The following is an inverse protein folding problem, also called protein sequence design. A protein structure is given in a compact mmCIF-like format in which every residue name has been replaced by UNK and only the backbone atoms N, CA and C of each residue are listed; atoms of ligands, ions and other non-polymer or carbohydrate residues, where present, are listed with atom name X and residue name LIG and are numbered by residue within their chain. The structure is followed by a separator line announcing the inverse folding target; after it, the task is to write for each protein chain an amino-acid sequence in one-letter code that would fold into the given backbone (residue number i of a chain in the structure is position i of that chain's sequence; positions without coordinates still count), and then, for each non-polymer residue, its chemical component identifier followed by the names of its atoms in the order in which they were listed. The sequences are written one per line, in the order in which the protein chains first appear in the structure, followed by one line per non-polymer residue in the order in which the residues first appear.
data_IF_777369744567
#
_entry.id   IF_777369744567
#
_cell.length_a   1.000
_cell.length_b   1.000
_cell.length_c   1.000
_cell.angle_alpha   90.00
_cell.angle_beta   90.00
_cell.angle_gamma   90.00
#
_symmetry.space_group_name_H-M   'P 1'
#
loop_
_entity.id
_entity.type
_entity.pdbx_description
1 polymer ?
#
# COMPACT_ATOMS: atom_id res chain seq x y z
N UNK A 1 -36.09 0.31 19.34
CA UNK A 1 -34.46 0.38 18.97
C UNK A 1 -34.56 -0.48 17.83
N UNK A 2 -35.27 -0.86 16.91
CA UNK A 2 -35.37 -1.92 15.89
C UNK A 2 -34.74 -1.31 14.34
N UNK A 3 -34.69 -0.01 14.57
CA UNK A 3 -34.09 0.47 12.97
C UNK A 3 -32.96 0.72 12.70
N UNK A 4 -31.68 0.32 13.58
CA UNK A 4 -30.76 0.55 13.77
C UNK A 4 -29.78 -0.12 12.89
N UNK A 5 -30.40 -1.10 12.37
CA UNK A 5 -28.99 -2.19 12.02
C UNK A 5 -29.30 -1.97 10.50
N UNK A 6 -30.23 -2.01 10.12
CA UNK A 6 -30.81 -1.89 8.38
C UNK A 6 -29.77 -0.39 7.85
N UNK A 7 -29.02 0.63 8.35
CA UNK A 7 -28.48 1.63 8.16
C UNK A 7 -26.78 1.65 8.15
N UNK A 8 -26.23 0.23 8.14
CA UNK A 8 -24.53 -0.04 8.39
C UNK A 8 -24.68 -1.10 7.31
N UNK A 9 -24.01 -0.20 6.06
CA UNK A 9 -23.32 -1.00 5.00
C UNK A 9 -22.35 -2.00 5.07
N UNK A 10 -21.53 -2.76 5.49
CA UNK A 10 -19.80 -3.57 4.92
C UNK A 10 -19.43 -3.54 3.97
N UNK A 11 -18.76 -2.73 3.34
CA UNK A 11 -17.79 -2.50 1.90
C UNK A 11 -16.68 -3.33 2.34
N UNK A 12 -15.93 -4.06 1.17
CA UNK A 12 -14.13 -4.32 1.52
C UNK A 12 -13.81 -3.11 1.07
N UNK A 13 -12.42 -2.94 1.66
CA UNK A 13 -11.73 -1.89 1.66
C UNK A 13 -11.24 -2.05 -0.48
N UNK A 14 -10.88 -2.80 -0.85
CA UNK A 14 -10.72 -3.42 -2.06
C UNK A 14 -12.25 -3.04 -2.95
N UNK A 15 -13.44 -2.99 -2.71
CA UNK A 15 -14.83 -2.49 -3.02
C UNK A 15 -14.76 -1.24 -3.12
N UNK A 16 -15.06 -0.27 -2.36
CA UNK A 16 -14.67 1.02 -1.63
C UNK A 16 -13.64 1.88 -2.60
N UNK A 17 -12.18 1.05 -2.98
CA UNK A 17 -11.26 1.06 -3.45
C UNK A 17 -11.59 1.58 -5.31
N UNK A 18 -12.22 -0.07 -5.56
CA UNK A 18 -12.78 0.61 -6.88
C UNK A 18 -13.74 1.64 -7.32
N UNK A 19 -14.74 1.48 -6.58
CA UNK A 19 -15.53 2.38 -6.53
C UNK A 19 -15.01 3.88 -6.81
N UNK A 20 -13.78 4.36 -5.71
CA UNK A 20 -13.11 5.42 -5.85
C UNK A 20 -12.55 5.35 -7.38
N UNK A 21 -11.87 4.68 -7.61
CA UNK A 21 -11.19 4.63 -9.28
C UNK A 21 -12.16 5.04 -10.31
N UNK A 22 -13.36 4.20 -10.44
CA UNK A 22 -14.27 4.77 -11.20
C UNK A 22 -14.66 6.04 -11.62
N UNK A 23 -15.25 6.43 -9.81
CA UNK A 23 -15.90 7.98 -10.18
C UNK A 23 -14.58 8.70 -9.98
N UNK A 24 -13.12 8.87 -10.17
CA UNK A 24 -12.01 9.56 -10.76
C UNK A 24 -11.32 9.28 -12.01
N UNK A 25 -12.68 8.71 -12.85
CA UNK A 25 -12.18 8.21 -14.11
C UNK A 25 -11.30 6.93 -14.90
N UNK A 26 -11.12 6.06 -13.67
CA UNK A 26 -10.74 4.81 -14.62
C UNK A 26 -11.85 3.61 -15.52
N UNK A 27 -11.46 3.61 -16.57
CA UNK A 27 -12.43 2.90 -17.63
C UNK A 27 -11.68 1.43 -17.59
N UNK A 28 -12.96 0.92 -16.95
CA UNK A 28 -12.56 -0.47 -16.92
C UNK A 28 -12.86 -1.37 -18.34
N UNK A 29 -12.01 -1.54 -19.24
CA UNK A 29 -12.60 -2.58 -20.52
C UNK A 29 -13.05 -3.94 -19.71
N UNK A 30 -14.57 -4.09 -20.56
CA UNK A 30 -15.22 -4.96 -20.17
C UNK A 30 -14.53 -6.69 -20.32
N UNK A 31 -13.21 -6.55 -21.35
CA UNK A 31 -12.12 -7.55 -21.52
C UNK A 31 -10.77 -7.83 -20.40
N UNK A 32 -10.72 -6.80 -20.27
CA UNK A 32 -9.57 -6.76 -19.26
C UNK A 32 -9.31 -6.65 -17.65
N UNK A 33 -9.55 -7.20 -16.86
CA UNK A 33 -9.57 -7.15 -15.35
C UNK A 33 -8.59 -5.86 -14.56
N UNK A 34 -9.05 -5.55 -13.63
CA UNK A 34 -8.37 -3.95 -12.92
C UNK A 34 -7.92 -4.70 -11.31
N UNK A 35 -6.73 -5.04 -11.38
CA UNK A 35 -6.28 -5.28 -9.67
C UNK A 35 -6.31 -4.36 -9.11
N UNK A 36 -6.84 -3.65 -7.82
CA UNK A 36 -7.22 -2.84 -6.71
C UNK A 36 -5.89 -3.14 -6.24
N UNK A 37 -4.81 -1.85 -5.87
CA UNK A 37 -3.46 -2.34 -4.67
C UNK A 37 -3.51 -1.35 -3.68
N UNK A 38 -4.73 -1.47 -2.76
CA UNK A 38 -5.06 -0.26 -1.58
C UNK A 38 -3.08 -0.56 -0.26
N UNK A 39 -2.54 0.59 -0.89
CA UNK A 39 -1.14 0.46 -0.25
C UNK A 39 -1.17 1.91 1.24
N UNK A 40 -1.73 0.76 2.15
CA UNK A 40 -2.15 1.21 3.24
C UNK A 40 -0.90 1.80 4.12
N UNK A 41 -0.93 2.22 5.68
CA UNK A 41 -0.20 2.29 6.76
C UNK A 41 0.35 1.13 7.61
N UNK A 42 -0.83 0.20 7.64
CA UNK A 42 -0.45 -0.86 8.27
C UNK A 42 -0.02 -1.92 7.07
N UNK A 43 -1.58 -2.04 6.25
CA UNK A 43 -1.78 -3.28 5.22
C UNK A 43 -1.98 -2.47 3.60
N UNK A 44 -1.51 -3.70 3.14
CA UNK A 44 -1.28 -3.59 1.49
C UNK A 44 -2.37 -4.42 1.15
N UNK A 45 -3.67 -3.85 0.99
CA UNK A 45 -4.64 -4.71 0.31
C UNK A 45 -4.69 -4.95 -0.91
N UNK A 46 -4.80 -5.99 -1.64
CA UNK A 46 -5.08 -6.38 -3.13
C UNK A 46 -6.34 -7.27 -3.46
N UNK A 47 -7.02 -6.79 -4.30
CA UNK A 47 -8.20 -7.21 -4.97
C UNK A 47 -7.99 -6.57 -6.41
N UNK A 48 -8.57 -8.16 -7.03
CA UNK A 48 -9.45 -8.08 -8.58
C UNK A 48 -10.58 -8.00 -8.83
N UNK A 49 -10.81 -7.50 -10.06
CA UNK A 49 -12.59 -7.18 -10.08
C UNK A 49 -12.02 -7.51 -12.10
N UNK A 50 -13.36 -7.54 -12.54
CA UNK A 50 -13.93 -7.76 -13.53
C UNK A 50 -15.39 -7.44 -14.03
N UNK A 51 -15.76 -6.41 -14.98
CA UNK A 51 -16.39 -5.77 -15.05
C UNK A 51 -17.94 -6.68 -16.05
N UNK A 52 -18.94 -7.47 -15.61
CA UNK A 52 -19.86 -7.96 -16.31
C UNK A 52 -20.15 -7.25 -17.58
N UNK A 53 -19.99 -7.69 -19.27
CA UNK A 53 -20.58 -7.18 -19.98
C UNK A 53 -22.06 -6.65 -20.08
N UNK A 54 -22.56 -7.28 -19.89
CA UNK A 54 -24.34 -7.16 -20.12
C UNK A 54 -25.01 -6.38 -18.63
N UNK A 55 -24.60 -6.23 -17.60
CA UNK A 55 -25.27 -5.53 -16.88
C UNK A 55 -24.37 -4.27 -16.58
N UNK A 56 -25.37 -2.99 -16.69
CA UNK A 56 -25.20 -1.71 -16.71
C UNK A 56 -24.74 -1.11 -15.14
N UNK A 57 -23.05 -1.61 -15.21
CA UNK A 57 -22.07 -0.96 -13.70
C UNK A 57 -21.97 -2.16 -12.68
N UNK A 58 -22.31 -3.17 -13.31
CA UNK A 58 -21.82 -4.46 -12.13
C UNK A 58 -20.33 -4.94 -11.95
N UNK A 59 -19.59 -4.99 -11.15
CA UNK A 59 -18.34 -5.75 -11.48
C UNK A 59 -18.00 -7.00 -10.29
N UNK A 60 -17.47 -7.85 -10.00
CA UNK A 60 -16.93 -8.86 -9.72
C UNK A 60 -15.56 -9.08 -9.46
N UNK A 61 -15.63 -9.78 -8.45
CA UNK A 61 -14.30 -10.54 -7.81
C UNK A 61 -13.71 -11.22 -8.49
N UNK A 62 -12.73 -11.69 -9.24
CA UNK A 62 -11.54 -12.38 -9.72
C UNK A 62 -10.93 -13.19 -9.72
N UNK A 63 -10.51 -12.94 -7.97
CA UNK A 63 -9.49 -13.71 -7.17
C UNK A 63 -9.66 -13.13 -5.64
N UNK A 64 -8.79 -14.43 -5.15
CA UNK A 64 -9.07 -14.29 -3.51
C UNK A 64 -8.51 -13.16 -3.36
N UNK A 65 -9.13 -11.99 -2.55
CA UNK A 65 -8.43 -10.52 -1.82
C UNK A 65 -7.02 -11.08 -1.26
N UNK A 66 -6.13 -10.39 -1.39
CA UNK A 66 -4.62 -10.63 -0.14
C UNK A 66 -4.49 -9.38 0.45
N UNK A 67 -3.95 -9.45 1.60
CA UNK A 67 -3.84 -9.13 2.75
C UNK A 67 -2.49 -8.89 3.42
N UNK A 68 -1.20 -8.03 2.62
CA UNK A 68 -0.31 -8.06 3.17
C UNK A 68 -0.15 -6.87 4.33
N UNK A 69 0.97 -7.45 5.45
CA UNK A 69 1.34 -7.09 6.49
C UNK A 69 2.87 -6.25 6.03
N UNK A 70 2.63 -5.31 5.17
CA UNK A 70 3.69 -4.61 4.57
C UNK A 70 3.27 -3.43 4.47
N UNK A 71 2.49 -2.62 4.75
CA UNK A 71 2.32 -0.97 4.37
C UNK A 71 3.11 -0.29 5.00
N UNK A 72 3.13 1.50 5.05
CA UNK A 72 4.32 2.21 5.20
C UNK A 72 4.84 1.80 6.43
N UNK A 73 4.59 1.49 7.97
CA UNK A 73 4.79 1.56 9.12
C UNK A 73 6.17 0.04 8.95
N UNK A 74 6.50 -0.55 7.94
CA UNK A 74 6.87 -1.14 7.99
C UNK A 74 8.87 -0.92 7.78
N UNK A 75 8.23 0.47 6.93
CA UNK A 75 9.43 0.87 6.21
C UNK A 75 10.11 2.01 7.59
N UNK A 76 8.90 2.53 8.18
CA UNK A 76 9.43 2.42 9.91
C UNK A 76 10.58 2.01 10.44
N UNK A 77 9.64 1.04 10.97
CA UNK A 77 10.00 -0.45 11.74
C UNK A 77 11.59 -0.66 11.20
N UNK A 78 11.50 -1.24 10.11
CA UNK A 78 13.57 -1.36 9.41
C UNK A 78 14.28 -0.63 9.21
N UNK A 79 13.60 1.18 9.38
CA UNK A 79 14.49 2.02 9.77
C UNK A 79 14.78 2.51 10.90
N UNK A 80 14.17 2.15 12.06
CA UNK A 80 14.31 1.77 13.28
C UNK A 80 15.03 1.16 14.32
N UNK A 81 14.82 -0.25 13.10
CA UNK A 81 16.07 -1.24 13.41
C UNK A 81 17.27 -0.95 12.97
N UNK A 82 17.59 -0.46 11.74
CA UNK A 82 18.59 0.26 10.92
C UNK A 82 19.32 1.72 12.35
N UNK A 83 18.78 2.18 12.18
CA UNK A 83 18.88 3.42 13.48
C UNK A 83 19.67 2.78 14.99
N UNK A 84 18.83 1.74 15.76
CA UNK A 84 19.00 0.72 16.76
C UNK A 84 20.53 0.39 16.58
N UNK A 85 21.33 -0.10 15.21
CA UNK A 85 22.15 -0.82 15.48
C UNK A 85 23.79 0.48 14.78
N UNK A 86 23.10 1.17 13.97
CA UNK A 86 23.78 2.35 13.41
C UNK A 86 24.63 3.10 14.48
N UNK A 87 23.58 3.89 15.80
CA UNK A 87 23.72 4.38 16.92
C UNK A 87 24.43 3.58 17.91
N UNK A 88 24.11 2.46 18.10
CA UNK A 88 24.84 1.61 18.92
C UNK A 88 25.70 2.22 20.20
N UNK A 89 26.22 2.10 21.42
CA UNK A 89 27.43 2.44 21.69
C UNK A 89 27.87 4.01 21.48
N UNK A 90 27.11 5.06 20.65
CA UNK A 90 27.33 6.60 20.38
C UNK A 90 26.00 7.55 21.73
N UNK A 91 26.41 8.64 22.19
CA UNK A 91 25.88 9.75 23.05
C UNK A 91 24.12 9.83 21.95
N UNK A 92 23.91 8.99 20.89
CA UNK A 92 22.80 9.25 20.08
C UNK A 92 21.73 7.65 20.48
N UNK A 93 22.51 7.30 20.86
CA UNK A 93 21.54 5.29 21.68
C UNK A 93 20.37 5.93 21.69
N UNK A 94 19.92 6.64 22.98
CA UNK A 94 18.80 6.77 23.40
C UNK A 94 17.99 8.23 21.97
N UNK A 95 18.46 8.42 21.30
CA UNK A 95 17.38 9.28 20.56
C UNK A 95 16.53 8.84 19.30
N UNK A 96 17.11 7.28 19.39
CA UNK A 96 16.68 6.32 18.30
C UNK A 96 15.10 6.82 17.80
N UNK A 97 14.24 6.65 18.63
CA UNK A 97 12.69 6.81 18.70
C UNK A 97 12.30 8.22 17.99
N UNK A 98 13.27 9.15 18.06
CA UNK A 98 13.27 10.78 17.89
C UNK A 98 13.63 10.73 16.52
N UNK A 99 15.03 9.76 16.44
CA UNK A 99 15.22 9.95 15.01
C UNK A 99 14.39 9.42 13.92
N UNK A 100 13.88 8.24 14.28
CA UNK A 100 13.05 8.00 13.78
C UNK A 100 11.57 8.77 13.15
N UNK A 101 10.99 8.95 14.15
CA UNK A 101 10.43 9.86 14.22
C UNK A 101 10.04 11.36 12.81
N UNK A 102 11.55 11.65 13.21
CA UNK A 102 12.19 12.69 12.27
C UNK A 102 11.84 12.20 10.98
N UNK A 103 12.59 10.83 10.74
CA UNK A 103 12.88 10.25 9.38
C UNK A 103 11.45 10.09 8.73
N UNK A 104 10.20 9.48 9.96
CA UNK A 104 8.82 9.39 9.50
C UNK A 104 8.28 10.45 8.45
N UNK A 105 8.62 11.55 9.20
CA UNK A 105 7.92 12.91 8.70
C UNK A 105 8.41 13.51 7.94
N UNK A 106 9.99 13.41 7.49
CA UNK A 106 10.49 14.11 6.04
C UNK A 106 11.09 13.20 5.66
N UNK A 107 11.87 12.57 5.64
CA UNK A 107 13.00 11.61 4.81
C UNK A 107 12.52 10.41 4.38
N UNK A 108 11.51 9.94 4.90
CA UNK A 108 10.75 8.21 4.34
C UNK A 108 9.65 9.47 2.97
N UNK A 109 9.13 10.54 3.47
CA UNK A 109 8.29 10.90 2.19
C UNK A 109 8.65 11.31 1.21
N UNK A 110 9.36 12.05 1.26
CA UNK A 110 10.29 12.61 0.39
C UNK A 110 11.38 12.13 -0.83
N UNK A 111 11.57 10.64 0.48
CA UNK A 111 12.71 9.40 -0.34
C UNK A 111 12.10 9.56 -2.15
N UNK A 112 12.75 9.67 -3.23
CA UNK A 112 12.48 9.77 -4.90
C UNK A 112 13.60 8.62 -5.43
N UNK A 113 15.02 8.59 -5.31
CA UNK A 113 16.33 7.75 -5.68
C UNK A 113 16.73 7.14 -4.88
N UNK A 114 17.90 6.26 -5.34
CA UNK A 114 18.89 5.58 -4.76
C UNK A 114 20.34 6.53 -4.76
N UNK A 115 20.12 7.04 -6.19
CA UNK A 115 21.37 7.68 -6.45
C UNK A 115 21.50 9.19 -5.62
N UNK A 116 20.96 9.61 -4.83
CA UNK A 116 20.72 10.97 -3.93
C UNK A 116 21.07 10.53 -2.43
N UNK A 117 21.75 11.34 -1.67
CA UNK A 117 22.02 11.05 0.04
C UNK A 117 20.54 11.69 0.20
N UNK A 118 19.93 10.71 1.45
CA UNK A 118 18.94 10.82 2.00
C UNK A 118 18.79 11.45 3.48
N UNK A 119 18.67 12.69 4.41
CA UNK A 119 19.07 13.44 5.41
C UNK A 119 18.01 13.22 6.34
N UNK A 120 18.29 12.55 7.53
CA UNK A 120 17.17 12.95 8.86
C UNK A 120 17.84 14.16 9.14
N UNK A 121 17.35 15.52 9.92
CA UNK A 121 17.70 16.21 10.39
C UNK A 121 16.22 16.05 12.16
N UNK A 122 17.50 15.96 13.01
CA UNK A 122 17.03 15.75 14.02
C UNK A 122 17.63 16.05 15.33
N UNK A 123 18.72 16.99 14.86
CA UNK A 123 19.60 17.42 16.02
C UNK A 123 19.57 19.21 15.91
N UNK A 124 20.70 19.43 16.53
CA UNK A 124 21.10 20.99 16.52
C UNK A 124 22.35 21.14 15.67
N UNK A 125 22.65 22.66 14.85
CA UNK A 125 23.61 22.77 14.33
C UNK A 125 25.04 22.69 14.65
N UNK A 126 25.28 22.30 16.18
CA UNK A 126 26.13 21.97 16.72
C UNK A 126 26.84 20.34 16.93
N UNK A 127 25.44 19.31 16.66
CA UNK A 127 25.61 18.09 16.87
C UNK A 127 26.10 17.59 15.21
N UNK A 128 27.39 16.77 15.84
CA UNK A 128 28.62 16.61 14.44
C UNK A 128 29.01 14.79 15.27
N UNK A 129 28.63 14.07 14.55
CA UNK A 129 29.63 12.55 14.26
C UNK A 129 30.39 12.03 13.22
N UNK A 130 31.62 12.13 12.83
CA UNK A 130 31.68 11.33 11.71
C UNK A 130 31.93 10.11 10.97
N UNK A 131 31.78 9.29 12.25
CA UNK A 131 31.51 8.27 12.30
C UNK A 131 30.13 7.78 11.78
N UNK A 132 29.39 8.14 12.36
CA UNK A 132 27.81 7.92 11.92
C UNK A 132 27.12 8.92 11.02
N UNK A 133 28.06 9.47 10.05
CA UNK A 133 27.61 10.33 9.13
C UNK A 133 26.64 11.27 9.78
N UNK A 134 27.11 11.99 10.49
CA UNK A 134 25.95 13.34 10.89
C UNK A 134 27.06 14.37 11.48
N UNK A 135 26.10 15.60 11.03
CA UNK A 135 26.82 16.96 10.46
C UNK A 135 25.51 18.30 10.57
N UNK A 136 26.11 18.76 11.68
CA UNK A 136 24.77 19.84 11.61
C UNK A 136 23.82 19.81 12.04
N UNK A 137 23.19 18.65 12.75
CA UNK A 137 22.19 17.98 13.28
C UNK A 137 21.86 17.35 12.72
N UNK A 138 22.20 16.35 11.60
CA UNK A 138 21.49 15.99 10.37
C UNK A 138 22.42 14.71 9.88
N UNK A 139 21.81 13.63 9.85
CA UNK A 139 22.73 12.15 9.43
C UNK A 139 21.74 11.94 8.19
N UNK A 140 23.33 11.70 7.23
CA UNK A 140 22.98 11.09 6.04
C UNK A 140 23.16 9.91 5.92
N UNK A 141 22.45 8.97 5.19
CA UNK A 141 21.82 7.87 4.67
C UNK A 141 21.91 7.77 3.24
N UNK A 142 22.76 6.88 2.31
CA UNK A 142 22.54 6.83 1.07
C UNK A 142 21.54 6.39 1.26
N UNK A 143 20.82 6.58 -0.44
CA UNK A 143 19.66 6.23 -0.90
C UNK A 143 19.82 4.76 -1.06
N UNK A 144 20.73 3.86 -1.10
CA UNK A 144 20.40 2.56 -1.08
C UNK A 144 20.05 1.76 -0.06
N UNK A 145 20.02 2.42 1.53
CA UNK A 145 20.17 2.42 2.62
C UNK A 145 18.83 2.47 2.68
N UNK A 146 18.25 4.19 1.98
CA UNK A 146 16.86 4.18 2.42
C UNK A 146 15.66 3.37 2.07
N UNK A 147 16.24 3.07 0.25
CA UNK A 147 15.75 1.45 -0.41
C UNK A 147 15.57 0.61 0.16
N UNK A 148 16.57 0.07 1.08
CA UNK A 148 16.48 -1.23 1.73
C UNK A 148 15.25 -1.27 2.38
N UNK A 149 14.97 -0.16 2.99
CA UNK A 149 13.94 -0.45 4.08
C UNK A 149 12.23 -0.07 3.07
N UNK A 150 11.97 0.07 1.93
CA UNK A 150 11.23 -0.34 1.38
C UNK A 150 11.23 -1.69 0.61
N UNK A 151 11.94 -2.39 0.20
CA UNK A 151 12.16 -3.04 -0.98
C UNK A 151 11.51 -4.34 -0.17
N UNK A 152 11.46 -4.95 1.04
CA UNK A 152 10.56 -6.04 1.41
C UNK A 152 9.15 -5.66 1.11
N UNK A 153 8.90 -4.24 1.06
CA UNK A 153 7.13 -4.09 0.78
C UNK A 153 6.91 -4.09 -0.54
N UNK A 154 8.19 -3.42 -1.57
CA UNK A 154 7.85 -3.08 -2.78
C UNK A 154 7.83 -4.60 -3.35
N UNK A 155 8.92 -5.53 -2.82
CA UNK A 155 9.04 -6.98 -3.40
C UNK A 155 7.75 -7.92 -3.31
N UNK A 156 7.02 -7.75 -2.17
CA UNK A 156 6.32 -8.28 -1.52
C UNK A 156 4.77 -7.77 -2.28
N UNK A 157 4.47 -6.83 -2.45
CA UNK A 157 3.27 -6.15 -3.50
C UNK A 157 3.60 -6.57 -4.72
N UNK A 158 4.91 -6.63 -5.23
CA UNK A 158 5.11 -6.99 -7.09
C UNK A 158 4.39 -8.51 -7.15
N UNK A 159 4.91 -9.26 -6.19
CA UNK A 159 4.78 -10.89 -6.08
C UNK A 159 3.29 -10.92 -5.96
N UNK A 160 2.53 -10.33 -5.04
CA UNK A 160 0.90 -10.36 -4.81
C UNK A 160 0.41 -10.06 -6.03
N UNK A 161 0.46 -8.79 -6.89
CA UNK A 161 -0.30 -8.64 -8.05
C UNK A 161 0.18 -9.45 -8.98
N UNK A 162 1.22 -10.45 -9.10
CA UNK A 162 1.56 -11.16 -10.28
C UNK A 162 0.26 -12.19 -9.84
N UNK A 163 0.30 -12.45 -8.81
CA UNK A 163 -0.71 -13.92 -8.17
C UNK A 163 -2.06 -13.38 -8.25
N UNK A 164 -2.41 -12.04 -8.68
CA UNK A 164 -4.10 -11.68 -8.96
C UNK A 164 -4.30 -12.10 -9.94
N UNK A 165 -3.79 -11.12 -11.11
CA UNK A 165 -4.86 -11.23 -12.70
C UNK A 165 -2.87 -10.62 -13.70
N UNK A 166 -2.87 -11.92 -14.59
CA UNK A 166 -1.24 -11.70 -15.18
C UNK A 166 -1.71 -10.73 -16.59
N UNK A 167 -2.90 -10.20 -16.38
CA UNK A 167 -3.64 -9.34 -17.91
C UNK A 167 -4.08 -8.34 -17.13
N UNK A 168 -4.64 -7.74 -15.97
CA UNK A 168 -5.09 -6.54 -15.64
C UNK A 168 -4.46 -5.75 -15.56
N UNK A 169 -5.16 -4.72 -16.02
CA UNK A 169 -4.42 -2.95 -15.39
C UNK A 169 -3.95 -2.82 -13.48
N UNK A 170 -3.28 -2.47 -12.94
CA UNK A 170 -3.02 -2.65 -11.38
C UNK A 170 -3.21 -1.04 -11.65
N UNK A 171 -4.05 -0.85 -10.30
CA UNK A 171 -4.19 0.64 -9.70
C UNK A 171 -3.55 0.81 -8.12
N UNK A 172 -2.92 1.47 -8.42
CA UNK A 172 -2.26 1.66 -6.98
C UNK A 172 -2.67 3.09 -6.01
N UNK A 173 -3.69 2.35 -4.94
CA UNK A 173 -4.37 3.69 -4.02
C UNK A 173 -3.88 3.14 -2.73
N UNK A 174 -4.39 4.40 -1.79
CA UNK A 174 -4.06 4.40 -0.19
C UNK A 174 -2.99 5.48 0.21
N UNK A 175 -2.25 5.43 1.33
CA UNK A 175 -1.77 6.57 1.86
C UNK A 175 -0.27 6.15 1.65
N UNK A 176 0.47 4.88 1.63
CA UNK A 176 1.32 4.57 1.41
C UNK A 176 1.71 4.75 -0.14
N UNK A 177 0.91 4.79 -1.29
CA UNK A 177 1.31 4.61 -2.49
C UNK A 177 1.53 6.46 -3.10
N UNK A 178 1.70 7.05 -1.58
CA UNK A 178 2.01 8.56 -2.57
C UNK A 178 3.56 8.68 -2.45
N UNK A 179 4.05 7.74 -1.74
CA UNK A 179 5.50 7.18 -2.16
C UNK A 179 6.21 7.20 -2.89
N UNK A 180 6.87 8.29 -3.92
CA UNK A 180 7.51 8.44 -5.48
C UNK A 180 8.26 7.37 -6.00
N UNK A 181 8.96 7.37 -5.04
CA UNK A 181 9.81 6.00 -5.16
C UNK A 181 8.98 4.73 -5.45
N UNK A 182 8.45 4.18 -4.62
CA UNK A 182 7.58 3.33 -4.11
C UNK A 182 6.57 3.08 -5.68
N UNK A 183 6.19 3.92 -5.97
CA UNK A 183 5.56 4.26 -7.43
C UNK A 183 6.43 4.31 -8.90
N UNK A 184 7.16 4.33 -8.69
CA UNK A 184 8.09 4.60 -9.37
C UNK A 184 8.89 2.89 -10.19
N UNK A 185 9.12 2.53 -8.46
CA UNK A 185 9.76 0.94 -8.91
C UNK A 185 8.72 0.07 -8.86
N UNK A 186 7.60 0.13 -8.89
CA UNK A 186 6.34 -0.78 -9.04
C UNK A 186 6.29 -0.49 -10.66
N UNK A 187 6.10 0.71 -10.89
CA UNK A 187 5.90 0.97 -12.06
C UNK A 187 6.82 0.27 -13.12
N UNK A 188 7.84 0.30 -12.60
CA UNK A 188 9.05 -0.03 -13.44
C UNK A 188 9.00 -1.70 -14.00
N UNK A 189 8.89 -2.01 -12.52
CA UNK A 189 9.16 -3.42 -12.26
C UNK A 189 7.87 -4.64 -12.94
N UNK A 190 6.85 -3.39 -13.18
CA UNK A 190 5.29 -3.76 -13.76
C UNK A 190 5.52 -3.96 -15.07
N UNK A 191 6.19 -2.41 -15.94
CA UNK A 191 6.54 -2.30 -17.63
C UNK A 191 7.17 -3.46 -17.40
N UNK A 192 8.33 -3.60 -17.01
CA UNK A 192 9.37 -4.96 -17.64
C UNK A 192 8.55 -6.43 -17.91
N UNK A 193 7.22 -6.38 -17.10
CA UNK A 193 6.78 -7.99 -17.12
C UNK A 193 5.30 -7.22 -18.31
N UNK A 194 5.36 -6.19 -19.18
CA UNK A 194 4.33 -5.94 -19.53
C UNK A 194 2.76 -5.34 -19.38
N UNK A 195 3.14 -5.13 -17.93
CA UNK A 195 2.36 -5.11 -17.07
C UNK A 195 1.95 -3.55 -16.96
N UNK A 196 0.66 -3.25 -16.36
CA UNK A 196 0.41 -1.71 -16.71
C UNK A 196 -0.04 -1.48 -15.03
N UNK A 197 0.63 -0.59 -14.81
CA UNK A 197 -0.02 0.33 -13.21
C UNK A 197 -0.47 1.77 -13.54
N UNK A 198 -1.57 2.30 -12.49
CA UNK A 198 -1.87 3.58 -13.16
C UNK A 198 -1.97 4.24 -11.07
N UNK A 199 -1.93 4.99 -10.89
CA UNK A 199 -1.83 5.74 -9.92
C UNK A 199 -3.12 6.72 -9.83
N UNK A 200 -4.27 7.21 -9.45
CA UNK A 200 -5.06 8.42 -9.88
C UNK A 200 -4.13 9.41 -9.20
N UNK A 201 -4.10 10.88 -9.27
CA UNK A 201 -3.59 12.04 -9.59
C UNK A 201 -3.97 12.91 -8.13
N UNK A 202 -5.55 12.51 -7.82
CA UNK A 202 -6.18 12.91 -6.68
C UNK A 202 -5.91 12.49 -5.16
N UNK A 203 -6.72 12.94 -4.75
CA UNK A 203 -6.32 12.77 -2.66
C UNK A 203 -6.36 11.25 -2.41
N UNK A 204 -5.21 10.00 -3.00
CA UNK A 204 -5.38 8.90 -2.71
C UNK A 204 -5.49 8.64 -1.03
N UNK A 205 -5.18 8.77 -0.71
CA UNK A 205 -4.82 8.70 0.77
C UNK A 205 -6.47 8.72 1.72
N UNK A 206 -7.75 9.52 0.79
CA UNK A 206 -8.76 9.09 1.38
C UNK A 206 -9.50 7.90 0.42
N UNK A 207 -9.03 7.27 -0.78
CA UNK A 207 -9.81 6.33 -1.47
C UNK A 207 -10.54 5.43 -0.93
N UNK A 208 -10.48 5.13 0.71
CA UNK A 208 -11.45 4.06 0.95
C UNK A 208 -12.23 4.97 1.86
N UNK A 209 -12.10 6.25 2.24
CA UNK A 209 -13.19 6.49 2.88
C UNK A 209 -14.15 7.06 1.86
N UNK A 210 -13.37 8.07 0.85
CA UNK A 210 -14.40 8.38 -0.66
C UNK A 210 -15.61 7.67 -1.40
N UNK A 211 -13.99 6.58 -1.68
CA UNK A 211 -15.10 5.03 -2.12
C UNK A 211 -16.04 4.60 -1.23
N UNK A 212 -16.11 4.41 -0.46
CA UNK A 212 -17.33 3.53 0.95
C UNK A 212 -18.41 4.67 0.62
N UNK A 213 -18.71 5.63 0.37
CA UNK A 213 -19.30 6.73 0.31
C UNK A 213 -19.85 6.79 -1.08
N UNK A 214 -18.96 6.71 -1.91
CA UNK A 214 -19.65 6.07 -2.94
C UNK A 214 -20.38 4.96 -3.07
N UNK A 215 -19.89 3.89 -2.73
CA UNK A 215 -20.61 2.78 -2.34
C UNK A 215 -22.03 2.51 -2.04
N UNK A 216 -22.24 3.20 -1.05
CA UNK A 216 -23.26 3.93 -0.34
C UNK A 216 -24.38 4.53 -1.61
N UNK A 217 -23.59 5.16 -2.14
CA UNK A 217 -24.83 5.78 -3.24
C UNK A 217 -25.35 5.17 -4.46
N UNK A 218 -24.39 4.39 -5.26
CA UNK A 218 -24.41 3.63 -6.12
C UNK A 218 -24.21 2.08 -6.43
N UNK A 219 -24.30 1.39 -4.93
CA UNK A 219 -24.41 -0.03 -4.77
C UNK A 219 -23.61 -0.96 -6.05
N UNK A 220 -22.47 -0.73 -6.74
CA UNK A 220 -21.75 -1.60 -7.97
C UNK A 220 -21.16 -2.62 -7.80
N UNK A 221 -21.35 -3.44 -6.80
CA UNK A 221 -20.37 -4.35 -6.64
C UNK A 221 -21.88 -5.60 -6.35
N UNK A 222 -21.86 -6.68 -6.97
CA UNK A 222 -23.05 -7.63 -6.93
C UNK A 222 -22.68 -9.34 -6.74
N UNK A 223 -20.97 -9.53 -6.14
CA UNK A 223 -20.89 -10.43 -5.95
C UNK A 223 -19.29 -10.63 -5.73
N UNK A 224 -19.11 -11.25 -4.32
CA UNK A 224 -17.90 -11.50 -3.50
C UNK A 224 -17.19 -12.58 -2.97
N UNK A 225 -16.12 -12.92 -3.33
CA UNK A 225 -15.53 -14.27 -2.81
C UNK A 225 -15.28 -14.18 -1.32
N UNK A 226 -15.59 -15.12 -1.03
CA UNK A 226 -14.94 -15.47 0.83
C UNK A 226 -13.23 -15.68 0.53
N UNK A 227 -13.10 -14.90 1.62
CA UNK A 227 -11.55 -15.41 2.23
C UNK A 227 -11.48 -17.03 2.50
N UNK A 228 -12.23 -17.43 3.53
CA UNK A 228 -11.94 -18.76 3.87
C UNK A 228 -13.10 -19.56 3.37
N UNK A 229 -13.01 -20.26 3.20
CA UNK A 229 -13.73 -21.67 3.33
C UNK A 229 -14.28 -22.13 4.62
N UNK A 230 -15.58 -22.15 5.40
CA UNK A 230 -15.79 -22.79 6.21
C UNK A 230 -16.40 -23.90 6.16
N UNK A 231 -16.27 -25.21 6.46
CA UNK A 231 -16.66 -26.20 6.69
C UNK A 231 -16.52 -27.04 8.06
N UNK A 232 -17.70 -28.46 7.84
CA UNK A 232 -17.22 -29.40 9.19
C UNK A 232 -16.99 -30.59 8.40
N UNK A 233 -16.18 -31.13 9.43
CA UNK A 233 -15.87 -32.60 8.81
C UNK A 233 -16.95 -33.56 9.11
N UNK A 234 -17.02 -33.53 7.76
CA UNK A 234 -18.98 -34.43 7.18
C UNK A 234 -18.27 -35.95 7.20
N UNK A 235 -18.35 -37.30 7.98
CA UNK A 235 -18.55 -38.41 7.75
C UNK A 235 -19.69 -39.03 7.11
N UNK A 236 -20.18 -38.79 6.31
CA UNK A 236 -21.57 -39.05 5.87
C UNK A 236 -20.81 -39.40 4.15
N UNK A 237 -20.34 -40.73 3.95
CA UNK A 237 -20.71 -41.28 2.34
C UNK A 237 -22.13 -41.55 2.21
N UNK A 238 -23.06 -41.04 1.56
CA UNK A 238 -24.49 -41.18 1.06
C UNK A 238 -24.21 -42.18 -0.25
N UNK A 239 -24.57 -43.82 0.43
CA UNK A 239 -24.78 -44.54 -0.76
C UNK A 239 -25.88 -44.37 -1.72
#
# INVERSE_FOLDING_TARGET
MENSHERIHFVTKGEASLHFCIANGLTTDPLRGVVIVDAGGGTVDISAYRKVTQLKGESFEIARPECLFKGSIFVSTRAGEHLKDKLQGSKYADDVDHIRECFDKTTKLRFRSTDEWSYIRFGRPRDKDEALNISNGQMKLSGAVVAGFFRPSLDAIVLAILNQCSSALSVLVGGFAASEWLYSELKERMNARGLELSRPDSHINKAVADGAVSFYLDHFVSARISKHTDGVECSIIYQ
#
